data_IF_721573298149
#
_entry.id   IF_721573298149
#
_cell.length_a   1.000
_cell.length_b   1.000
_cell.length_c   1.000
_cell.angle_alpha   90.00
_cell.angle_beta   90.00
_cell.angle_gamma   90.00
#
_symmetry.space_group_name_H-M   'P 1'
#
loop_
_entity.id
_entity.type
_entity.pdbx_description
1 polymer ?
#
# COMPACT_ATOMS: atom_id res chain seq x y z
N UNK A 1 -1.38 22.70 9.43
CA UNK A 1 -1.83 22.97 7.95
C UNK A 1 -1.87 21.21 7.49
N UNK A 2 -2.78 20.85 6.96
CA UNK A 2 -3.08 19.03 6.70
C UNK A 2 -2.75 18.94 5.24
N UNK A 3 -1.57 18.65 4.74
CA UNK A 3 -1.32 18.93 3.09
C UNK A 3 -2.38 17.71 2.79
N UNK A 4 -3.57 18.22 2.02
CA UNK A 4 -3.22 16.88 0.83
C UNK A 4 -3.03 15.87 0.36
N UNK A 5 -1.79 15.71 -0.32
CA UNK A 5 -0.89 14.63 -0.40
C UNK A 5 -0.61 13.53 1.14
N UNK A 6 -0.88 14.27 2.32
CA UNK A 6 -0.44 13.32 3.65
C UNK A 6 -1.93 12.37 3.51
N UNK A 7 -3.09 13.09 3.51
CA UNK A 7 -4.29 12.74 3.51
C UNK A 7 -4.58 11.61 2.43
N UNK A 8 -4.22 11.95 1.48
CA UNK A 8 -4.21 10.78 0.30
C UNK A 8 -3.33 9.57 0.65
N UNK A 9 -2.19 9.99 1.49
CA UNK A 9 -1.47 8.70 1.60
C UNK A 9 -2.05 7.66 2.60
N UNK A 10 -2.46 8.46 3.87
CA UNK A 10 -3.08 7.69 4.69
C UNK A 10 -4.49 6.84 4.28
N UNK A 11 -5.25 7.79 3.76
CA UNK A 11 -6.48 6.41 2.83
C UNK A 11 -6.24 5.73 2.60
N UNK A 12 -5.33 5.81 1.70
CA UNK A 12 -4.46 4.80 0.86
C UNK A 12 -3.76 3.22 1.49
N UNK A 13 -2.95 3.82 2.33
CA UNK A 13 -2.30 3.00 3.79
C UNK A 13 -3.87 2.24 4.48
N UNK A 14 -4.60 3.05 4.97
CA UNK A 14 -6.09 2.57 5.85
C UNK A 14 -6.54 1.80 5.09
N UNK A 15 -7.04 1.64 3.69
CA UNK A 15 -7.59 1.21 2.55
C UNK A 15 -6.80 -0.31 2.67
N UNK A 16 -6.12 -0.29 2.08
CA UNK A 16 -4.95 -1.56 2.28
C UNK A 16 -5.12 -2.71 3.10
N UNK A 17 -4.97 -1.56 4.17
CA UNK A 17 -4.93 -2.62 5.98
C UNK A 17 -6.26 -3.14 5.70
N UNK A 18 -7.25 -2.95 5.32
CA UNK A 18 -8.72 -3.55 5.58
C UNK A 18 -8.96 -4.39 4.63
N UNK A 19 -8.81 -3.82 3.72
CA UNK A 19 -9.31 -4.57 2.19
C UNK A 19 -8.34 -5.40 1.25
N UNK A 20 -6.95 -4.81 1.13
CA UNK A 20 -5.73 -5.34 0.66
C UNK A 20 -6.02 -5.84 -0.93
N UNK A 21 -6.89 -4.83 -1.32
CA UNK A 21 -7.36 -4.05 -3.05
C UNK A 21 -6.70 -3.24 -3.59
N UNK A 22 -5.75 -3.17 -4.28
CA UNK A 22 -4.82 -2.55 -4.90
C UNK A 22 -5.87 -2.05 -6.21
N UNK A 23 -6.19 -2.95 -6.99
CA UNK A 23 -7.00 -2.39 -8.26
C UNK A 23 -8.09 -1.48 -7.91
N UNK A 24 -9.09 -1.51 -6.76
CA UNK A 24 -10.04 -0.78 -6.32
C UNK A 24 -9.65 0.71 -5.47
N UNK A 25 -8.60 0.38 -4.74
CA UNK A 25 -7.76 1.90 -4.42
C UNK A 25 -7.64 2.41 -5.47
N UNK A 26 -7.04 1.94 -6.75
CA UNK A 26 -6.49 2.97 -7.59
C UNK A 26 -7.49 3.58 -8.75
N UNK A 27 -8.84 2.90 -9.00
CA UNK A 27 -10.17 3.26 -9.41
C UNK A 27 -10.19 4.40 -8.39
N UNK A 28 -10.75 3.92 -6.84
CA UNK A 28 -11.02 5.24 -6.56
C UNK A 28 -10.14 6.40 -5.97
N UNK A 29 -8.99 5.99 -6.36
CA UNK A 29 -7.54 7.54 -6.45
C UNK A 29 -7.78 8.13 -8.03
N UNK A 30 -8.52 7.52 -8.51
CA UNK A 30 -8.64 7.78 -9.98
C UNK A 30 -7.27 8.10 -10.68
N UNK A 31 -6.25 7.40 -10.34
CA UNK A 31 -4.99 6.06 -10.95
C UNK A 31 -5.39 5.80 -12.57
N UNK A 32 -4.63 6.10 -13.14
CA UNK A 32 -4.33 5.59 -14.53
C UNK A 32 -3.65 4.61 -14.51
N UNK A 33 -2.62 4.54 -13.85
CA UNK A 33 -2.19 3.32 -13.40
C UNK A 33 -1.82 2.62 -12.46
N UNK A 34 -1.93 1.28 -12.12
CA UNK A 34 -1.64 0.51 -11.08
C UNK A 34 -0.38 0.90 -10.19
N UNK A 35 0.79 1.16 -11.03
CA UNK A 35 2.02 1.91 -10.89
C UNK A 35 2.21 2.59 -10.17
N UNK A 36 1.44 3.97 -10.22
CA UNK A 36 1.21 4.91 -8.91
C UNK A 36 0.75 4.55 -8.07
N UNK A 37 -0.27 3.64 -7.89
CA UNK A 37 -0.71 3.44 -6.64
C UNK A 37 0.45 2.04 -5.87
N UNK A 38 0.98 1.57 -6.83
CA UNK A 38 2.17 0.57 -5.96
C UNK A 38 2.61 1.16 -4.73
N UNK A 39 2.91 2.26 -5.16
CA UNK A 39 3.93 3.54 -3.76
C UNK A 39 2.90 2.97 -2.43
N UNK A 40 1.75 2.54 -2.30
CA UNK A 40 1.34 1.82 -0.86
C UNK A 40 1.51 1.01 -0.40
N UNK A 41 2.18 -0.07 -1.57
CA UNK A 41 2.48 -1.52 -0.93
C UNK A 41 3.52 -1.50 -0.35
N UNK A 42 5.01 -0.32 -0.93
CA UNK A 42 6.38 -0.53 -0.26
C UNK A 42 6.36 -0.69 0.55
N UNK A 43 7.05 -1.59 1.24
CA UNK A 43 7.55 -2.59 2.19
C UNK A 43 9.48 -2.29 2.88
N UNK A 44 9.65 -2.14 4.04
CA UNK A 44 11.21 -2.00 3.92
C UNK A 44 11.69 -3.13 3.77
N UNK A 45 12.91 -3.33 3.48
CA UNK A 45 13.77 -4.59 3.34
C UNK A 45 13.40 -5.35 4.81
N UNK A 46 13.50 -4.86 5.68
CA UNK A 46 13.21 -5.46 7.15
C UNK A 46 12.19 -5.78 7.17
N UNK A 47 10.91 -5.58 6.72
CA UNK A 47 9.83 -5.84 6.77
C UNK A 47 9.00 -7.31 5.55
N UNK A 48 9.67 -7.13 4.86
CA UNK A 48 9.96 -7.68 3.61
C UNK A 48 10.71 -9.00 4.22
N UNK A 49 11.48 -8.92 4.42
CA UNK A 49 12.55 -10.34 5.33
C UNK A 49 11.58 -10.66 6.37
N UNK A 50 11.49 -10.21 7.59
CA UNK A 50 10.44 -10.80 8.64
C UNK A 50 9.01 -11.53 8.12
N UNK A 51 8.56 -11.05 6.90
CA UNK A 51 7.38 -11.97 5.49
C UNK A 51 8.02 -13.39 5.58
N UNK A 52 9.35 -12.92 4.70
CA UNK A 52 9.98 -14.38 4.40
C UNK A 52 9.86 -15.30 5.03
N UNK A 53 10.46 -15.16 6.44
CA UNK A 53 11.22 -15.52 7.38
C UNK A 53 10.05 -16.72 8.16
N UNK A 54 9.01 -15.94 8.16
CA UNK A 54 7.68 -16.44 8.66
C UNK A 54 7.42 -17.75 7.84
N UNK A 55 6.81 -17.10 6.57
CA UNK A 55 6.10 -17.85 5.47
C UNK A 55 7.19 -19.12 5.26
N UNK A 56 8.40 -19.16 5.22
CA UNK A 56 9.78 -20.48 4.66
C UNK A 56 10.21 -20.31 5.82
N UNK A 57 9.18 -22.30 6.19
CA UNK A 57 9.14 -22.95 7.33
C UNK A 57 9.99 -23.96 7.15
N UNK A 58 10.57 -24.12 6.10
CA UNK A 58 11.03 -25.77 5.20
C UNK A 58 12.97 -25.54 5.98
#
# INVERSE_FOLDING_TARGET
VIYPHSFRHLFAKNFLAKYNDIALLADLMGHESIETTRIYLRKTATEQQNIVDKIVNW
#
